data_IF_952178839426
#
_entry.id   IF_952178839426
#
_cell.length_a   1.000
_cell.length_b   1.000
_cell.length_c   1.000
_cell.angle_alpha   90.00
_cell.angle_beta   90.00
_cell.angle_gamma   90.00
#
_symmetry.space_group_name_H-M   'P 1'
#
loop_
_entity.id
_entity.type
_entity.pdbx_description
1 polymer ?
#
# COMPACT_ATOMS: atom_id res chain seq x y z
N UNK A 1 5.67 -0.78 -15.51
CA UNK A 1 5.07 0.70 -16.10
C UNK A 1 3.63 0.52 -16.35
N UNK A 2 2.44 0.82 -15.69
CA UNK A 2 1.25 0.55 -16.11
C UNK A 2 0.56 0.85 -17.12
N UNK A 3 0.81 0.15 -18.68
CA UNK A 3 0.57 0.48 -19.79
C UNK A 3 -1.40 -0.28 -19.76
N UNK A 4 -1.96 0.85 -19.77
CA UNK A 4 -3.26 1.28 -20.21
C UNK A 4 -3.20 1.15 -21.99
N UNK A 5 -3.30 -0.62 -22.64
CA UNK A 5 -3.59 -0.75 -23.82
C UNK A 5 -5.46 -0.17 -24.27
N UNK A 6 -5.18 0.69 -24.96
CA UNK A 6 -6.83 1.08 -25.35
C UNK A 6 -6.69 0.32 -27.09
N UNK A 7 -7.70 -0.51 -27.21
CA UNK A 7 -8.05 -0.67 -29.00
C UNK A 7 -8.83 0.61 -29.13
N UNK A 8 -8.40 0.71 -30.20
CA UNK A 8 -9.22 1.62 -30.69
C UNK A 8 -10.02 1.85 -32.14
N UNK A 9 -9.41 0.66 -32.66
CA UNK A 9 -9.93 -0.26 -33.49
C UNK A 9 -9.43 -1.20 -34.18
N UNK A 10 -9.33 -1.85 -35.74
CA UNK A 10 -8.69 -2.72 -35.66
C UNK A 10 -7.05 -2.42 -36.18
N UNK A 11 -6.05 -3.06 -35.26
CA UNK A 11 -4.93 -2.67 -35.78
C UNK A 11 -4.03 -1.41 -35.15
N UNK A 12 -5.47 -0.67 -34.30
CA UNK A 12 -4.72 0.88 -33.71
C UNK A 12 -4.63 0.26 -32.11
N UNK A 13 -3.60 -0.15 -31.49
CA UNK A 13 -3.21 0.13 -30.29
C UNK A 13 -2.52 1.30 -29.73
N UNK A 14 -3.24 2.20 -28.54
CA UNK A 14 -2.66 3.54 -28.06
C UNK A 14 -2.28 3.05 -26.85
N UNK A 15 -1.07 3.89 -26.71
CA UNK A 15 0.07 2.95 -25.30
C UNK A 15 -0.48 4.34 -24.36
N UNK A 16 -1.45 4.25 -23.53
CA UNK A 16 -1.26 5.46 -22.55
C UNK A 16 0.16 4.86 -21.24
N UNK A 17 0.75 6.11 -21.68
CA UNK A 17 1.80 6.27 -20.33
C UNK A 17 1.19 7.05 -19.04
N UNK A 18 1.30 6.29 -18.22
CA UNK A 18 0.84 6.98 -16.86
C UNK A 18 1.81 6.61 -16.10
N UNK A 19 2.05 7.31 -15.08
CA UNK A 19 3.14 6.83 -13.78
C UNK A 19 2.01 6.53 -12.71
N UNK A 20 2.62 4.79 -12.95
CA UNK A 20 1.90 4.43 -11.80
C UNK A 20 0.14 3.69 -12.82
N UNK A 21 -0.37 2.48 -12.00
CA UNK A 21 -2.03 1.65 -12.18
C UNK A 21 -3.44 2.71 -11.66
N UNK A 22 -3.98 3.14 -12.92
CA UNK A 22 -4.95 4.22 -12.32
C UNK A 22 -5.83 3.70 -11.11
N UNK A 23 -5.24 1.96 -10.75
CA UNK A 23 -6.26 1.54 -9.78
C UNK A 23 -5.29 1.62 -7.98
N UNK A 24 -3.92 2.36 -8.59
CA UNK A 24 -3.40 2.62 -7.46
C UNK A 24 -3.21 4.27 -6.62
N UNK A 25 -3.70 4.82 -7.49
CA UNK A 25 -4.33 6.12 -7.49
C UNK A 25 -5.79 6.38 -7.21
N UNK A 26 -6.90 5.81 -7.11
CA UNK A 26 -7.76 5.43 -7.03
C UNK A 26 -7.76 5.22 -5.29
N UNK A 27 -6.74 4.19 -5.11
CA UNK A 27 -6.74 3.39 -3.41
C UNK A 27 -5.99 4.49 -2.87
N UNK A 28 -4.99 5.43 -3.50
CA UNK A 28 -4.34 6.73 -2.33
C UNK A 28 -5.54 7.64 -2.54
N UNK A 29 -6.52 8.11 -3.26
CA UNK A 29 -7.38 9.04 -3.05
C UNK A 29 -8.26 8.46 -1.67
N UNK A 30 -8.87 7.23 -1.52
CA UNK A 30 -9.32 6.32 -0.70
C UNK A 30 -8.69 6.27 0.46
N UNK A 31 -7.42 6.48 0.75
CA UNK A 31 -6.71 6.28 1.88
C UNK A 31 -6.87 8.40 2.26
N UNK A 32 -6.73 9.19 1.24
CA UNK A 32 -6.79 10.12 1.56
C UNK A 32 -8.05 10.49 2.14
N UNK A 33 -8.79 10.03 1.12
CA UNK A 33 -10.29 10.65 1.56
C UNK A 33 -10.64 9.89 3.30
N UNK A 34 -10.51 8.80 3.69
CA UNK A 34 -10.75 8.29 4.50
C UNK A 34 -10.11 9.10 5.81
N UNK A 35 -8.85 9.44 5.54
CA UNK A 35 -7.97 10.22 6.32
C UNK A 35 -9.00 11.54 6.89
N UNK A 36 -9.04 12.43 5.66
CA UNK A 36 -9.78 13.59 5.76
C UNK A 36 -10.95 13.51 6.68
N UNK A 37 -11.91 12.14 6.17
CA UNK A 37 -13.66 12.22 6.48
C UNK A 37 -12.78 11.93 8.39
N UNK A 38 -12.18 10.92 8.75
CA UNK A 38 -11.91 10.85 10.07
C UNK A 38 -11.08 11.67 10.57
N UNK A 39 -10.53 12.92 9.99
CA UNK A 39 -10.23 14.13 10.86
C UNK A 39 -11.20 15.36 10.85
N UNK A 40 -12.36 15.25 10.00
CA UNK A 40 -13.58 16.00 10.30
C UNK A 40 -14.39 15.41 11.24
N UNK A 41 -14.55 14.31 11.52
CA UNK A 41 -15.50 13.55 11.89
C UNK A 41 -14.82 13.71 13.67
N UNK A 42 -13.92 13.56 13.72
CA UNK A 42 -12.81 13.59 14.96
C UNK A 42 -13.49 15.43 15.60
N UNK A 43 -12.85 16.12 14.55
CA UNK A 43 -12.77 17.20 14.97
C UNK A 43 -14.21 17.98 15.43
N UNK A 44 -15.50 17.45 14.96
CA UNK A 44 -16.97 17.85 15.09
C UNK A 44 -17.09 17.21 16.20
N UNK A 45 -16.80 15.90 16.66
CA UNK A 45 -17.45 15.16 18.04
C UNK A 45 -16.16 15.94 19.28
N UNK A 46 -14.87 16.09 18.70
CA UNK A 46 -13.75 16.44 19.75
C UNK A 46 -13.73 17.62 20.44
N UNK A 47 -14.27 18.63 19.44
CA UNK A 47 -13.72 19.88 19.42
C UNK A 47 -11.98 20.28 19.46
N UNK A 48 -10.88 19.34 19.40
CA UNK A 48 -9.90 19.38 19.29
C UNK A 48 -9.53 18.80 18.35
N UNK A 49 -8.17 20.17 17.60
CA UNK A 49 -7.36 19.66 16.55
C UNK A 49 -6.04 19.10 16.68
N UNK A 50 -5.77 18.93 17.89
CA UNK A 50 -4.57 17.74 17.93
C UNK A 50 -5.04 16.10 17.96
N UNK A 51 -6.13 15.74 18.54
CA UNK A 51 -6.81 14.21 18.40
C UNK A 51 -7.31 14.17 17.00
N UNK A 52 -7.91 15.14 16.50
CA UNK A 52 -8.36 14.86 15.05
C UNK A 52 -7.28 15.15 13.80
N UNK A 53 -6.04 15.83 13.97
CA UNK A 53 -5.16 15.78 13.38
C UNK A 53 -4.21 14.45 13.48
N UNK A 54 -4.38 14.11 14.47
CA UNK A 54 -3.19 12.59 14.82
C UNK A 54 -4.42 11.51 14.16
N UNK A 55 -5.76 11.45 14.84
CA UNK A 55 -6.59 10.32 13.89
C UNK A 55 -6.59 10.36 12.62
N UNK A 56 -6.95 11.43 11.82
CA UNK A 56 -7.06 11.49 10.53
C UNK A 56 -5.65 11.55 9.82
N UNK A 57 -4.14 11.75 10.44
CA UNK A 57 -2.88 11.82 9.75
C UNK A 57 -2.42 9.90 10.15
N UNK A 58 -3.14 9.45 11.15
CA UNK A 58 -2.86 8.12 11.74
C UNK A 58 -3.44 6.95 10.23
N UNK A 59 -4.73 7.46 10.17
CA UNK A 59 -5.72 6.52 9.38
C UNK A 59 -5.31 6.79 7.95
N UNK A 60 -4.58 8.09 7.26
CA UNK A 60 -4.16 7.78 5.81
C UNK A 60 -2.90 7.35 6.02
N UNK A 61 -1.75 7.20 7.29
CA UNK A 61 -0.61 6.56 6.98
C UNK A 61 -1.18 4.99 7.13
N UNK A 62 -1.97 4.70 7.96
CA UNK A 62 -2.39 3.29 8.11
C UNK A 62 -2.72 2.67 7.00
N UNK A 63 -3.60 2.97 6.06
CA UNK A 63 -4.37 2.64 4.86
C UNK A 63 -3.14 2.57 3.81
N UNK A 64 -2.71 3.23 4.05
CA UNK A 64 -1.54 3.75 2.68
C UNK A 64 -0.27 3.03 3.03
N UNK A 65 -0.20 2.48 4.59
CA UNK A 65 1.17 1.56 4.61
C UNK A 65 0.48 0.05 4.05
N UNK A 66 -0.75 -0.08 4.55
CA UNK A 66 -0.81 -1.58 4.37
C UNK A 66 -1.10 -1.61 2.60
N UNK A 67 -1.66 -0.57 1.74
CA UNK A 67 -1.75 -1.08 0.70
C UNK A 67 -0.12 -1.38 0.19
N UNK A 68 1.07 -0.43 0.24
CA UNK A 68 2.27 -0.55 0.29
C UNK A 68 3.07 -1.69 0.56
N UNK A 69 2.37 -2.38 1.69
CA UNK A 69 2.80 -3.46 2.30
C UNK A 69 2.83 -4.87 1.19
N UNK A 70 1.17 -4.77 0.33
CA UNK A 70 1.03 -5.77 0.06
C UNK A 70 1.62 -5.64 -1.73
N UNK A 71 1.74 -4.40 -1.85
CA UNK A 71 2.14 -4.04 -3.31
C UNK A 71 4.02 -4.65 -3.11
N UNK A 72 4.23 -4.70 -1.74
CA UNK A 72 5.95 -4.86 -1.88
C UNK A 72 6.02 -6.10 -2.07
N UNK A 73 5.19 -7.06 -1.23
CA UNK A 73 5.28 -8.50 -1.58
C UNK A 73 4.62 -8.97 -2.94
N UNK A 74 4.38 -8.56 -3.89
CA UNK A 74 3.98 -9.08 -4.97
C UNK A 74 4.76 -8.40 -6.17
N UNK A 75 5.43 -7.44 -5.82
CA UNK A 75 6.72 -7.11 -6.39
C UNK A 75 7.68 -8.22 -6.55
N UNK A 76 7.90 -9.13 -5.06
CA UNK A 76 8.90 -9.57 -4.92
C UNK A 76 8.74 -11.02 -5.71
N UNK A 77 7.82 -11.37 -6.25
CA UNK A 77 7.35 -12.61 -7.05
C UNK A 77 7.35 -12.59 -8.63
N UNK A 78 8.26 -11.89 -9.06
CA UNK A 78 8.25 -11.83 -10.44
C UNK A 78 9.34 -12.08 -11.36
N UNK A 79 10.28 -12.69 -10.67
CA UNK A 79 11.47 -13.13 -11.04
C UNK A 79 11.81 -14.58 -11.70
N UNK A 80 11.93 -14.60 -12.72
CA UNK A 80 12.09 -16.16 -13.45
C UNK A 80 13.71 -16.04 -14.15
N UNK A 81 14.10 -15.61 -14.71
CA UNK A 81 15.61 -15.66 -15.59
C UNK A 81 17.23 -14.97 -15.20
N UNK A 82 17.87 -15.44 -14.51
CA UNK A 82 19.25 -15.17 -13.90
C UNK A 82 19.89 -13.74 -14.34
N UNK A 83 19.55 -13.51 -15.66
CA UNK A 83 20.68 -12.08 -16.40
C UNK A 83 19.81 -11.18 -16.39
N UNK A 84 18.62 -11.42 -16.64
CA UNK A 84 17.00 -10.50 -16.42
C UNK A 84 17.53 -9.95 -15.04
N UNK A 85 17.56 -10.67 -14.36
CA UNK A 85 16.81 -10.32 -12.97
C UNK A 85 18.24 -9.53 -12.98
N UNK A 86 19.13 -9.43 -13.15
CA UNK A 86 20.18 -8.19 -12.25
C UNK A 86 19.98 -7.12 -12.61
N UNK A 87 18.96 -6.75 -13.65
CA UNK A 87 18.53 -5.41 -14.38
C UNK A 87 17.14 -5.28 -13.48
N UNK A 88 16.69 -6.40 -14.05
CA UNK A 88 15.03 -6.11 -13.34
C UNK A 88 15.10 -5.76 -11.72
N UNK A 89 16.17 -6.93 -10.74
CA UNK A 89 16.55 -6.58 -9.51
C UNK A 89 16.72 -4.96 -8.98
N UNK A 90 17.70 -4.64 -9.66
CA UNK A 90 18.07 -3.07 -9.98
C UNK A 90 17.31 -2.12 -9.97
N UNK A 91 15.99 -2.55 -11.08
CA UNK A 91 14.79 -1.35 -11.32
C UNK A 91 13.82 -1.76 -10.28
N UNK A 92 13.71 -3.01 -9.74
CA UNK A 92 12.65 -3.14 -8.48
C UNK A 92 13.22 -2.51 -6.93
N UNK A 93 14.32 -3.04 -7.05
CA UNK A 93 14.74 -2.47 -5.65
C UNK A 93 14.77 -1.04 -5.62
N UNK A 94 15.23 -0.49 -6.83
CA UNK A 94 14.89 1.36 -7.32
C UNK A 94 13.65 1.47 -6.45
N UNK A 95 12.77 1.13 -7.31
CA UNK A 95 11.16 1.29 -7.19
C UNK A 95 10.81 1.14 -5.75
N UNK A 96 10.93 0.16 -5.24
CA UNK A 96 10.89 -0.17 -3.34
C UNK A 96 11.58 0.81 -2.62
N UNK A 97 13.05 1.35 -3.27
CA UNK A 97 13.41 2.46 -2.26
C UNK A 97 12.51 4.19 -2.27
N UNK A 98 12.45 3.77 -3.75
CA UNK A 98 11.56 5.22 -3.78
C UNK A 98 9.71 5.36 -3.32
N UNK A 99 9.45 3.86 -3.24
CA UNK A 99 8.26 3.46 -2.79
C UNK A 99 8.11 4.06 -0.51
N UNK A 100 9.50 3.42 0.03
CA UNK A 100 10.21 3.71 0.82
C UNK A 100 10.07 4.86 1.07
N UNK A 101 11.13 6.12 0.51
CA UNK A 101 11.20 7.27 0.21
C UNK A 101 9.99 8.20 0.38
N UNK A 102 8.96 7.95 -0.33
CA UNK A 102 7.62 8.45 -0.16
C UNK A 102 6.66 8.15 0.64
N UNK A 103 6.59 7.24 1.46
CA UNK A 103 6.18 6.79 2.57
C UNK A 103 6.73 7.54 4.10
N UNK A 104 8.19 7.60 3.93
CA UNK A 104 8.83 8.35 4.76
C UNK A 104 8.46 9.65 5.04
N UNK A 105 8.50 10.93 3.43
CA UNK A 105 8.07 11.74 3.65
C UNK A 105 6.62 11.82 3.99
N UNK A 106 5.49 10.93 3.17
CA UNK A 106 4.28 11.07 3.85
C UNK A 106 4.21 11.07 5.59
N UNK A 107 4.70 10.01 6.17
CA UNK A 107 5.45 9.86 7.27
C UNK A 107 5.50 11.34 8.52
N UNK A 108 6.68 11.93 7.55
CA UNK A 108 7.14 12.90 8.28
C UNK A 108 5.94 13.98 7.88
N UNK A 109 5.60 14.50 7.09
CA UNK A 109 4.79 15.58 6.47
C UNK A 109 3.50 15.71 7.51
N UNK A 110 3.13 14.09 8.07
CA UNK A 110 2.15 13.91 8.93
C UNK A 110 2.76 14.74 10.34
N UNK A 111 3.99 13.91 10.64
CA UNK A 111 4.40 14.50 12.02
C UNK A 111 4.44 16.01 12.34
N UNK A 112 4.85 17.03 11.60
CA UNK A 112 5.16 18.34 11.01
C UNK A 112 3.47 18.56 11.21
N UNK A 113 2.41 18.03 10.41
CA UNK A 113 1.38 18.77 10.91
C UNK A 113 0.45 18.44 12.16
N UNK A 114 0.60 17.02 13.21
CA UNK A 114 0.45 17.31 13.91
C UNK A 114 1.27 17.98 15.25
N UNK A 115 2.73 18.28 15.08
CA UNK A 115 3.30 18.91 15.96
C UNK A 115 2.91 20.64 15.63
N UNK A 116 2.01 20.99 14.64
CA UNK A 116 1.93 22.39 14.38
C UNK A 116 0.14 22.53 15.23
N UNK A 117 0.15 21.67 15.78
CA UNK A 117 -1.29 22.10 16.76
C UNK A 117 -1.17 22.69 17.65
N UNK A 118 -2.24 23.50 18.28
CA UNK A 118 -1.79 25.05 19.15
C UNK A 118 -2.31 24.20 20.92
N UNK A 119 -2.40 23.00 20.51
CA UNK A 119 -2.18 22.19 21.94
C UNK A 119 -0.53 21.56 22.13
N UNK A 120 -0.03 22.17 23.85
CA UNK A 120 1.48 22.21 23.75
C UNK A 120 1.36 21.24 25.43
N UNK A 121 2.50 20.38 25.13
CA UNK A 121 2.97 19.24 26.25
C UNK A 121 3.86 18.11 26.23
N UNK A 122 4.07 17.64 27.00
CA UNK A 122 5.10 16.05 26.51
C UNK A 122 4.31 15.49 25.48
N UNK A 123 3.24 15.16 25.93
CA UNK A 123 2.34 14.27 25.16
C UNK A 123 2.30 15.02 23.84
N UNK A 124 1.74 15.89 23.31
CA UNK A 124 1.88 16.71 22.28
C UNK A 124 3.18 16.77 21.82
N UNK A 125 4.20 17.47 22.05
CA UNK A 125 5.09 17.58 21.42
C UNK A 125 5.42 16.37 21.22
N UNK A 126 5.55 15.84 21.41
CA UNK A 126 7.15 14.30 21.46
C UNK A 126 6.68 13.22 21.13
N UNK A 127 4.84 12.78 21.62
CA UNK A 127 4.50 11.39 21.37
C UNK A 127 3.25 11.32 20.47
N UNK A 128 2.26 12.12 20.12
CA UNK A 128 1.90 11.95 19.26
C UNK A 128 1.89 12.74 17.59
N UNK A 129 3.07 12.98 17.16
CA UNK A 129 3.84 13.52 16.31
C UNK A 129 4.12 12.31 15.63
N UNK A 130 4.55 11.96 16.21
CA UNK A 130 5.35 10.20 16.31
C UNK A 130 4.38 9.03 15.74
N UNK A 131 3.11 9.17 16.37
CA UNK A 131 2.28 8.10 16.22
C UNK A 131 1.49 7.72 14.75
N UNK A 132 1.27 8.62 13.72
CA UNK A 132 0.97 8.29 12.34
C UNK A 132 1.83 7.61 11.54
N UNK A 133 3.44 7.63 11.90
CA UNK A 133 4.63 6.85 11.03
C UNK A 133 4.50 5.62 11.75
N UNK A 134 4.08 5.05 13.13
CA UNK A 134 4.46 3.99 13.75
C UNK A 134 2.94 2.80 12.99
N UNK A 135 1.97 3.56 13.06
CA UNK A 135 0.56 3.18 12.47
C UNK A 135 1.03 2.79 11.20
N UNK A 136 1.55 3.79 10.29
CA UNK A 136 1.47 3.78 9.10
C UNK A 136 2.65 2.75 8.62
N UNK A 137 4.30 2.35 9.52
CA UNK A 137 4.83 1.09 9.73
C UNK A 137 4.23 -0.12 9.96
N UNK A 138 3.82 -0.04 11.14
CA UNK A 138 3.12 -1.38 11.57
C UNK A 138 1.75 -1.76 10.40
N UNK A 139 1.15 -0.89 10.21
CA UNK A 139 0.33 -1.30 8.89
C UNK A 139 0.74 -1.82 7.61
N UNK A 140 2.13 -1.62 7.37
CA UNK A 140 3.00 -1.87 5.86
C UNK A 140 2.93 -3.34 6.35
N UNK A 141 3.62 -3.78 7.36
CA UNK A 141 4.06 -4.95 8.08
C UNK A 141 3.06 -5.89 7.77
N UNK A 142 1.97 -5.49 8.66
CA UNK A 142 0.88 -5.86 8.29
C UNK A 142 0.13 -6.28 6.73
N UNK A 143 0.11 -5.50 6.34
CA UNK A 143 -0.23 -5.54 4.82
C UNK A 143 0.58 -6.68 4.02
N UNK A 144 1.90 -6.42 4.36
CA UNK A 144 2.86 -8.09 3.71
C UNK A 144 2.43 -8.95 3.95
N UNK A 145 2.11 -9.24 5.73
CA UNK A 145 1.73 -10.69 6.00
C UNK A 145 0.25 -11.01 5.42
N UNK A 146 -0.46 -9.99 5.99
CA UNK A 146 -1.81 -10.32 5.04
C UNK A 146 -1.60 -10.94 3.64
N UNK A 147 -1.28 -10.24 2.75
CA UNK A 147 -0.94 -10.82 1.24
C UNK A 147 0.01 -12.17 1.29
N UNK A 148 1.05 -11.99 1.77
CA UNK A 148 1.63 -13.55 2.27
C UNK A 148 0.64 -14.97 2.34
N UNK A 149 -0.21 -14.52 3.44
CA UNK A 149 -1.06 -15.22 3.79
C UNK A 149 -1.96 -15.83 2.84
N UNK A 150 -2.61 -14.71 2.12
CA UNK A 150 -3.64 -14.79 0.87
C UNK A 150 -2.90 -15.57 0.28
N UNK A 151 -1.88 -15.65 -0.37
CA UNK A 151 -1.24 -16.75 -1.38
C UNK A 151 -0.83 -18.12 -0.60
N UNK A 152 -0.32 -18.21 0.22
CA UNK A 152 -0.07 -19.62 0.82
C UNK A 152 -1.72 -20.16 0.87
N UNK A 153 -3.01 -19.86 1.25
CA UNK A 153 -3.92 -20.35 1.20
C UNK A 153 -4.47 -20.54 -0.27
N UNK A 154 -3.93 -20.03 -1.60
CA UNK A 154 -4.03 -20.08 -3.03
C UNK A 154 -3.55 -20.96 -3.17
N UNK A 155 -2.04 -21.18 -2.64
CA UNK A 155 -1.32 -22.44 -3.46
C UNK A 155 -1.92 -23.73 -2.59
N UNK A 156 -2.50 -23.71 -1.32
CA UNK A 156 -3.24 -24.67 -0.69
C UNK A 156 -3.91 -25.37 -1.25
N UNK A 157 -5.41 -24.43 -2.04
CA UNK A 157 -6.43 -25.12 -2.26
C UNK A 157 -6.18 -25.54 -3.91
N UNK A 158 -5.28 -25.16 -4.53
CA UNK A 158 -4.55 -25.60 -6.10
C UNK A 158 -4.17 -26.82 -5.83
N UNK A 159 -3.64 -26.95 -4.92
CA UNK A 159 -2.92 -28.17 -4.54
C UNK A 159 -3.87 -29.69 -4.38
N UNK A 160 -4.92 -29.24 -3.38
CA UNK A 160 -5.77 -30.09 -3.05
C UNK A 160 -6.95 -30.19 -4.62
N UNK A 161 -6.96 -29.03 -5.24
CA UNK A 161 -7.61 -29.30 -6.38
C UNK A 161 -6.86 -30.45 -7.22
N UNK A 162 -5.95 -30.29 -7.47
CA UNK A 162 -5.18 -30.91 -8.63
C UNK A 162 -4.51 -32.46 -8.20
N UNK A 163 -5.27 -32.83 -6.90
CA UNK A 163 -5.06 -33.90 -5.96
C UNK A 163 -6.64 -35.00 -6.96
N UNK A 164 -7.60 -34.36 -6.51
CA UNK A 164 -8.75 -34.53 -7.09
C UNK A 164 -9.11 -34.72 -8.54
N UNK A 165 -8.26 -33.99 -9.18
CA UNK A 165 -8.12 -34.48 -10.78
C UNK A 165 -7.66 -35.74 -11.21
N UNK A 166 -6.66 -36.16 -10.51
CA UNK A 166 -5.59 -36.79 -10.68
C UNK A 166 -6.35 -38.06 -10.40
N UNK A 167 -6.99 -38.30 -9.00
CA UNK A 167 -7.64 -39.74 -8.65
C UNK A 167 -8.96 -39.76 -9.50
N UNK A 168 -9.59 -39.26 -10.86
CA UNK A 168 -10.68 -39.19 -11.43
C UNK A 168 -9.90 -39.68 -12.57
N UNK A 169 -8.86 -39.79 -12.89
CA UNK A 169 -8.48 -40.15 -14.22
C UNK A 169 -8.21 -41.71 -14.72
N UNK A 170 -9.51 -42.34 -15.16
CA UNK A 170 -9.25 -43.93 -15.11
C UNK A 170 -7.99 -44.35 -16.01
N UNK A 171 -7.00 -44.97 -15.31
CA UNK A 171 -6.00 -45.75 -15.98
C UNK A 171 -7.09 -46.88 -16.71
N UNK A 172 -6.67 -46.10 -18.30
CA UNK A 172 -6.71 -47.54 -19.31
C UNK A 172 -5.70 -47.84 -19.57
#
# INVERSE_FOLDING_TARGET
MGRIVRNLGEGVTKHYWYPGQKSDWIKSGIAVGAGVLAFVLSLVITQNSLVAATLGSSTTTGIGGALLGRRDVTALQEFHDMAAERRAAVADSGRAAWRGTVQGFVCAAAAVFVFNMPQTGFVADWLLPIVPAIVGALAHTGGMVYERMGQLGKAASESTGRSSSKELEPTR
#
